data_IF_056880271821
#
_entry.id   IF_056880271821
#
_cell.length_a   1.000
_cell.length_b   1.000
_cell.length_c   1.000
_cell.angle_alpha   90.00
_cell.angle_beta   90.00
_cell.angle_gamma   90.00
#
_symmetry.space_group_name_H-M   'P 1'
#
loop_
_entity.id
_entity.type
_entity.pdbx_description
1 polymer ?
#
# COMPACT_ATOMS: atom_id res chain seq x y z
N UNK A 1 -5.76 19.89 -2.90
CA UNK A 1 -7.07 20.15 -2.27
C UNK A 1 -7.06 18.70 -1.52
N UNK A 2 -7.78 19.05 -0.38
CA UNK A 2 -8.02 17.58 0.31
C UNK A 2 -9.31 17.22 0.45
N UNK A 3 -9.40 15.46 0.50
CA UNK A 3 -10.85 15.14 1.32
C UNK A 3 -10.52 13.98 2.29
N UNK A 4 -11.42 14.17 3.39
CA UNK A 4 -11.27 13.03 4.41
C UNK A 4 -12.53 12.00 4.11
N UNK A 5 -12.47 10.93 3.85
CA UNK A 5 -13.18 9.98 3.69
C UNK A 5 -13.48 8.58 5.15
N UNK A 6 -14.25 8.27 5.91
CA UNK A 6 -14.41 7.43 7.18
C UNK A 6 -15.22 6.07 6.45
N UNK A 7 -14.37 5.23 6.51
CA UNK A 7 -14.92 4.21 5.48
C UNK A 7 -15.03 2.51 6.70
N UNK A 8 -16.12 1.85 6.38
CA UNK A 8 -15.88 0.37 6.94
C UNK A 8 -13.78 -0.06 7.01
N UNK A 9 -14.11 -0.91 8.05
CA UNK A 9 -12.27 -1.67 7.50
C UNK A 9 -12.75 -2.56 6.77
N UNK A 10 -11.81 -3.15 5.39
CA UNK A 10 -11.83 -3.99 4.71
C UNK A 10 -12.05 -5.17 5.18
N UNK A 11 -12.73 -6.68 4.40
CA UNK A 11 -11.98 -7.61 4.95
C UNK A 11 -10.31 -7.87 5.20
N UNK A 12 -9.85 -9.43 5.48
CA UNK A 12 -8.32 -9.44 5.65
C UNK A 12 -7.99 -10.15 4.31
N UNK A 13 -6.96 -10.05 3.73
CA UNK A 13 -6.22 -10.63 2.64
C UNK A 13 -6.46 -11.70 2.48
N UNK A 14 -6.33 -12.44 3.72
CA UNK A 14 -7.08 -14.29 3.42
C UNK A 14 -8.69 -14.39 3.35
N UNK A 15 -9.08 -13.61 3.67
CA UNK A 15 -10.68 -12.99 3.28
C UNK A 15 -10.88 -12.32 2.10
N UNK A 16 -10.11 -11.70 1.36
CA UNK A 16 -10.14 -11.54 0.28
C UNK A 16 -10.44 -11.83 -1.18
N UNK A 17 -9.89 -13.14 -1.50
CA UNK A 17 -9.60 -14.14 -2.48
C UNK A 17 -10.20 -15.71 -1.80
N UNK A 18 -11.00 -15.91 -3.16
CA UNK A 18 -11.27 -17.19 -3.18
C UNK A 18 -10.46 -17.77 -4.21
N UNK A 19 -10.40 -19.70 -4.17
CA UNK A 19 -10.17 -20.23 -5.18
C UNK A 19 -11.30 -20.82 -6.19
N UNK A 20 -11.70 -20.69 -7.19
CA UNK A 20 -12.85 -21.35 -8.04
C UNK A 20 -11.68 -21.91 -8.95
N UNK A 21 -12.09 -22.95 -9.05
CA UNK A 21 -11.39 -23.89 -10.59
C UNK A 21 -10.26 -23.53 -10.70
N UNK A 22 -8.92 -23.51 -9.56
CA UNK A 22 -7.72 -23.01 -9.76
C UNK A 22 -7.25 -21.83 -10.19
N UNK A 23 -8.58 -20.78 -10.17
CA UNK A 23 -8.15 -19.02 -10.67
C UNK A 23 -8.31 -18.68 -8.89
N UNK A 24 -7.77 -17.15 -9.02
CA UNK A 24 -7.88 -16.30 -7.91
C UNK A 24 -8.99 -15.63 -7.93
N UNK A 25 -9.97 -15.38 -7.53
CA UNK A 25 -11.08 -14.51 -7.72
C UNK A 25 -11.34 -14.03 -6.17
N UNK A 26 -12.67 -12.61 -6.77
CA UNK A 26 -12.20 -12.17 -5.30
C UNK A 26 -13.84 -12.82 -4.66
N UNK A 27 -13.56 -13.22 -3.00
CA UNK A 27 -14.40 -13.75 -2.30
C UNK A 27 -15.88 -12.92 -2.33
N UNK A 28 -16.85 -13.00 -1.89
CA UNK A 28 -17.93 -12.57 -1.76
C UNK A 28 -17.62 -11.58 -1.03
N UNK A 29 -17.32 -11.79 0.33
CA UNK A 29 -17.34 -10.83 1.18
C UNK A 29 -16.36 -9.33 0.55
N UNK A 30 -15.27 -9.42 0.05
CA UNK A 30 -14.73 -8.62 -0.83
C UNK A 30 -16.01 -7.63 -1.56
N UNK A 31 -16.68 -8.36 -3.20
CA UNK A 31 -17.69 -8.28 -3.64
C UNK A 31 -18.51 -6.98 -2.83
N UNK A 32 -18.87 -7.49 -2.00
CA UNK A 32 -19.76 -6.92 -1.26
C UNK A 32 -19.61 -5.42 -0.02
N UNK A 33 -17.85 -5.72 -0.22
CA UNK A 33 -17.58 -4.48 0.45
C UNK A 33 -17.36 -3.73 -0.60
N UNK A 34 -16.58 -3.93 -1.58
CA UNK A 34 -16.57 -2.95 -2.56
C UNK A 34 -17.76 -2.09 -3.29
N UNK A 35 -18.82 -2.88 -3.40
CA UNK A 35 -20.22 -2.55 -3.70
C UNK A 35 -20.41 -1.50 -2.89
N UNK A 36 -21.18 -2.23 -1.74
CA UNK A 36 -21.19 -1.12 -0.69
C UNK A 36 -20.43 0.09 -0.54
N UNK A 37 -19.43 0.25 -0.30
CA UNK A 37 -18.95 1.04 -0.16
C UNK A 37 -18.65 2.06 -1.40
N UNK A 38 -18.53 1.39 -2.49
CA UNK A 38 -18.64 2.52 -3.51
C UNK A 38 -20.13 3.19 -4.16
N UNK A 39 -21.09 2.55 -3.84
CA UNK A 39 -22.15 3.34 -4.02
C UNK A 39 -22.59 3.95 -2.69
N UNK A 40 -21.71 4.07 -0.77
CA UNK A 40 -22.14 4.89 -0.27
C UNK A 40 -21.32 6.21 -0.65
N UNK A 41 -19.67 5.76 -0.93
CA UNK A 41 -19.13 6.99 -0.98
C UNK A 41 -19.79 7.75 -2.51
N UNK A 42 -20.47 7.23 -3.36
CA UNK A 42 -21.18 7.79 -4.62
C UNK A 42 -22.28 8.92 -4.23
N UNK A 43 -23.53 7.90 -3.22
CA UNK A 43 -24.32 9.16 -2.43
C UNK A 43 -23.47 9.91 -1.86
N UNK A 44 -22.38 9.79 -0.62
CA UNK A 44 -21.97 10.85 0.45
C UNK A 44 -21.36 12.01 -0.66
N UNK A 45 -20.96 11.80 -2.14
CA UNK A 45 -20.53 12.46 -2.83
C UNK A 45 -21.20 13.61 -3.51
N UNK A 46 -22.67 13.13 -3.64
CA UNK A 46 -23.96 13.69 -4.65
C UNK A 46 -24.38 14.97 -3.21
N UNK A 47 -24.32 14.22 -2.14
CA UNK A 47 -24.73 14.68 -0.45
C UNK A 47 -23.87 15.94 -0.29
N UNK A 48 -22.49 15.83 -0.40
CA UNK A 48 -21.63 17.19 -0.15
C UNK A 48 -21.44 17.52 -1.26
N UNK A 49 -22.01 17.86 -2.42
CA UNK A 49 -22.00 18.71 -4.10
C UNK A 49 -20.88 18.51 -4.16
N UNK A 50 -19.68 17.80 -4.20
CA UNK A 50 -18.78 17.30 -5.12
C UNK A 50 -19.04 17.53 -6.66
N UNK A 51 -18.95 18.64 -7.17
CA UNK A 51 -19.77 18.92 -8.32
C UNK A 51 -18.49 18.26 -9.24
N UNK A 52 -18.82 17.90 -10.76
CA UNK A 52 -17.71 17.35 -11.42
C UNK A 52 -16.97 18.19 -11.65
N UNK A 53 -16.28 19.37 -11.47
CA UNK A 53 -15.11 19.99 -11.42
C UNK A 53 -14.10 19.80 -10.62
N UNK A 54 -14.63 19.39 -9.62
CA UNK A 54 -13.77 19.07 -8.44
C UNK A 54 -13.23 17.55 -8.11
N UNK A 55 -14.48 16.41 -8.91
CA UNK A 55 -14.12 15.20 -9.16
C UNK A 55 -12.67 15.64 -10.31
N UNK A 56 -13.22 16.39 -11.33
CA UNK A 56 -12.01 16.10 -12.97
C UNK A 56 -10.85 16.59 -12.26
N UNK A 57 -10.86 17.83 -11.13
CA UNK A 57 -9.32 18.31 -10.67
C UNK A 57 -8.51 17.22 -9.88
N UNK A 58 -9.11 16.08 -9.52
CA UNK A 58 -8.37 14.47 -9.01
C UNK A 58 -8.01 13.74 -9.72
N UNK A 59 -9.01 13.81 -10.99
CA UNK A 59 -8.57 12.90 -11.64
C UNK A 59 -7.46 13.28 -12.66
N UNK A 60 -7.12 14.31 -12.90
CA UNK A 60 -5.92 15.01 -13.46
C UNK A 60 -5.03 15.08 -13.01
N UNK A 61 -4.77 15.08 -11.43
CA UNK A 61 -4.03 15.39 -10.73
C UNK A 61 -3.15 14.17 -10.49
N UNK A 62 -1.78 14.23 -9.59
CA UNK A 62 -1.18 13.30 -8.82
C UNK A 62 -2.16 12.98 -7.39
N UNK A 63 -1.71 11.77 -6.91
CA UNK A 63 -2.76 11.47 -5.95
C UNK A 63 -1.73 10.56 -4.78
N UNK A 64 -1.63 11.44 -3.38
CA UNK A 64 -1.80 11.01 -2.29
C UNK A 64 -2.52 10.68 -1.39
N UNK A 65 -2.47 9.09 -1.07
CA UNK A 65 -3.56 8.21 0.03
C UNK A 65 -3.06 8.22 1.24
N UNK A 66 -3.53 9.09 2.33
CA UNK A 66 -3.27 8.40 3.45
C UNK A 66 -4.27 7.52 4.52
N UNK A 67 -4.03 6.35 5.06
CA UNK A 67 -4.69 5.51 5.27
C UNK A 67 -4.33 5.88 6.81
N UNK A 68 -5.13 5.85 7.55
CA UNK A 68 -5.40 5.37 9.14
C UNK A 68 -6.14 4.18 9.16
N UNK A 69 -6.01 3.26 9.53
CA UNK A 69 -6.74 2.01 9.96
C UNK A 69 -6.76 2.38 11.52
N UNK A 70 -8.23 2.21 12.30
CA UNK A 70 -8.27 2.22 13.08
C UNK A 70 -8.90 0.53 13.47
N UNK A 71 -7.73 -0.39 14.17
CA UNK A 71 -8.47 -1.92 14.55
C UNK A 71 -8.95 -1.99 15.83
N UNK A 72 -9.30 -2.90 16.21
CA UNK A 72 -10.10 -3.13 17.61
C UNK A 72 -8.34 -3.90 18.78
N UNK A 73 -7.68 -4.27 17.92
CA UNK A 73 -6.66 -4.94 18.45
C UNK A 73 -5.28 -4.50 17.65
N UNK A 74 -3.72 -4.20 18.02
CA UNK A 74 -2.65 -3.92 17.50
C UNK A 74 -2.04 -5.43 16.22
N UNK A 75 -2.51 -6.59 16.87
CA UNK A 75 -1.63 -7.30 16.52
C UNK A 75 -2.42 -8.03 15.79
N UNK A 76 -4.01 -8.06 15.56
CA UNK A 76 -4.76 -9.02 14.63
C UNK A 76 -4.51 -8.91 13.24
N UNK A 77 -4.06 -7.75 12.50
CA UNK A 77 -3.81 -7.27 10.87
C UNK A 77 -2.97 -6.45 10.72
N UNK A 78 -2.50 -7.30 9.59
CA UNK A 78 -1.25 -6.55 8.74
C UNK A 78 -1.95 -4.96 8.22
N UNK A 79 -0.98 -4.00 7.99
CA UNK A 79 -1.24 -2.35 7.69
C UNK A 79 -1.68 -2.64 5.85
N UNK A 80 -0.93 -3.72 5.73
CA UNK A 80 -1.36 -3.28 3.99
C UNK A 80 -2.31 -3.98 3.60
N UNK A 81 -2.98 -5.10 4.55
CA UNK A 81 -3.81 -6.13 4.11
C UNK A 81 -5.22 -5.08 3.50
N UNK A 82 -5.23 -4.02 4.02
CA UNK A 82 -6.67 -3.33 3.34
C UNK A 82 -6.12 -2.31 2.12
N UNK A 83 -4.96 -2.36 2.02
CA UNK A 83 -4.81 -0.71 0.90
C UNK A 83 -5.41 -1.08 -0.40
N UNK A 84 -4.66 -2.70 -1.01
CA UNK A 84 -5.26 -2.51 -2.33
C UNK A 84 -6.58 -2.30 -2.45
N UNK A 85 -7.74 -3.43 -1.74
CA UNK A 85 -8.88 -3.20 -2.10
C UNK A 85 -9.69 -1.64 -1.48
N UNK A 86 -8.77 -0.76 -0.61
CA UNK A 86 -9.68 0.73 -0.46
C UNK A 86 -9.15 1.43 -1.65
N UNK A 87 -7.49 1.67 -1.52
CA UNK A 87 -7.55 2.05 -3.44
C UNK A 87 -8.34 2.03 -4.09
N UNK A 88 -8.58 0.61 -4.65
CA UNK A 88 -9.42 -0.06 -5.83
C UNK A 88 -10.67 0.82 -5.50
N UNK A 89 -11.45 0.71 -4.49
CA UNK A 89 -12.89 0.95 -4.27
C UNK A 89 -13.17 2.96 -4.17
N UNK A 90 -12.10 3.64 -3.86
CA UNK A 90 -12.25 5.37 -3.73
C UNK A 90 -11.44 5.37 -5.12
N UNK A 91 -10.58 4.71 -6.14
CA UNK A 91 -10.57 4.92 -7.47
C UNK A 91 -11.64 4.93 -8.73
N UNK A 92 -12.40 3.60 -7.86
CA UNK A 92 -13.40 3.12 -8.79
C UNK A 92 -14.74 4.30 -8.11
N UNK A 93 -14.89 5.02 -7.26
CA UNK A 93 -16.33 5.38 -6.59
C UNK A 93 -15.65 6.93 -7.26
N UNK A 94 -14.79 7.32 -7.69
CA UNK A 94 -14.42 8.57 -8.41
C UNK A 94 -13.88 8.66 -9.28
N UNK A 95 -14.00 7.57 -9.93
CA UNK A 95 -13.77 7.10 -11.82
C UNK A 95 -11.75 8.03 -11.40
N UNK A 96 -10.92 7.47 -11.00
CA UNK A 96 -9.76 7.84 -11.08
C UNK A 96 -8.52 6.81 -11.37
N UNK A 97 -8.12 7.16 -12.26
CA UNK A 97 -7.26 6.00 -12.15
C UNK A 97 -6.17 5.63 -11.44
N UNK A 98 -5.77 4.45 -11.09
CA UNK A 98 -4.60 4.26 -9.75
C UNK A 98 -3.49 4.16 -10.13
N UNK A 99 -3.33 4.47 -11.36
CA UNK A 99 -1.87 5.13 -12.02
C UNK A 99 -1.58 6.13 -11.38
N UNK A 100 -2.68 7.30 -11.25
CA UNK A 100 -2.14 8.52 -10.20
C UNK A 100 -1.89 8.56 -9.09
N UNK A 101 -2.03 7.76 -8.42
CA UNK A 101 -1.74 7.31 -7.20
C UNK A 101 -0.33 7.31 -7.20
N UNK A 102 0.65 8.19 -6.78
CA UNK A 102 2.16 8.16 -6.70
C UNK A 102 2.33 8.03 -5.18
N UNK A 103 1.83 8.37 -4.14
CA UNK A 103 1.97 7.88 -2.32
C UNK A 103 0.81 7.33 -1.92
N UNK A 104 1.62 6.16 -1.23
CA UNK A 104 0.55 6.00 -0.42
C UNK A 104 1.23 5.81 1.15
N UNK A 105 0.62 6.54 2.20
CA UNK A 105 0.98 6.79 3.73
C UNK A 105 0.35 5.62 4.43
N UNK A 106 0.44 4.67 5.22
CA UNK A 106 -0.04 4.06 6.41
C UNK A 106 0.21 3.85 7.29
N UNK A 107 -0.53 4.57 8.27
CA UNK A 107 -0.66 4.50 9.82
C UNK A 107 -1.93 2.79 10.46
N UNK A 108 -1.37 2.67 11.55
CA UNK A 108 -1.87 1.55 12.40
C UNK A 108 -2.46 2.18 13.61
N UNK A 109 -3.84 2.38 13.95
CA UNK A 109 -4.33 3.12 15.67
C UNK A 109 -4.98 2.34 15.86
N UNK A 110 -5.47 2.50 16.68
CA UNK A 110 -6.49 1.66 18.24
C UNK A 110 -7.69 2.08 18.42
N UNK A 111 -9.07 1.24 18.12
CA UNK A 111 -10.13 2.21 18.14
C UNK A 111 -11.01 0.81 18.93
N UNK A 112 -10.88 0.20 19.74
CA UNK A 112 -11.88 -0.52 20.99
C UNK A 112 -13.27 -0.73 20.04
N UNK A 113 -13.56 0.89 20.01
CA UNK A 113 -15.40 0.76 19.98
C UNK A 113 -15.86 1.04 18.61
N UNK A 114 -14.71 1.81 17.90
CA UNK A 114 -15.38 2.27 16.32
C UNK A 114 -14.42 1.89 15.25
N UNK A 115 -14.64 0.56 14.66
CA UNK A 115 -12.88 0.58 14.21
C UNK A 115 -13.28 0.88 12.67
N UNK A 116 -13.28 1.13 11.87
CA UNK A 116 -12.57 2.10 10.77
C UNK A 116 -11.47 2.45 9.98
N UNK A 117 -11.94 2.85 8.89
CA UNK A 117 -10.75 3.19 7.85
C UNK A 117 -10.80 4.78 7.63
N UNK A 118 -9.86 5.49 7.98
CA UNK A 118 -9.96 7.08 7.56
C UNK A 118 -8.70 7.26 6.40
N UNK A 119 -9.12 8.16 5.38
CA UNK A 119 -8.77 8.44 4.49
C UNK A 119 -8.63 9.14 4.11
N UNK A 120 -7.14 9.84 4.09
CA UNK A 120 -6.85 11.32 3.53
C UNK A 120 -7.02 11.12 1.86
N UNK A 121 -7.58 11.63 1.00
CA UNK A 121 -7.18 11.99 -0.46
C UNK A 121 -6.26 13.70 -0.45
N UNK A 122 -5.29 13.49 -1.21
CA UNK A 122 -4.37 14.55 -1.18
C UNK A 122 -4.14 15.14 -2.73
N UNK A 123 -5.24 15.80 -3.54
CA UNK A 123 -4.42 16.23 -5.00
C UNK A 123 -3.00 16.78 -4.89
N UNK A 124 -1.94 16.56 -5.74
CA UNK A 124 -0.18 17.38 -6.06
C UNK A 124 -0.64 17.54 -7.43
N UNK A 125 -0.28 18.75 -7.80
CA UNK A 125 -0.16 19.92 -8.93
C UNK A 125 1.03 18.67 -9.91
N UNK A 126 1.98 18.57 -8.98
CA UNK A 126 2.88 17.77 -10.09
C UNK A 126 3.59 16.63 -9.41
N UNK A 127 4.42 15.79 -9.26
CA UNK A 127 4.79 14.59 -9.13
C UNK A 127 6.54 14.67 -9.55
N UNK A 128 7.52 14.56 -8.74
CA UNK A 128 8.53 14.07 -9.54
C UNK A 128 9.17 12.64 -9.50
N UNK A 129 9.05 11.71 -10.46
CA UNK A 129 9.38 10.42 -10.67
C UNK A 129 10.96 10.21 -10.23
N UNK A 130 11.52 11.42 -10.35
CA UNK A 130 13.15 10.69 -10.56
C UNK A 130 13.55 12.34 -9.31
N UNK A 131 12.72 12.08 -8.04
CA UNK A 131 13.69 12.66 -7.12
C UNK A 131 15.21 13.28 -7.14
N UNK A 132 15.70 14.16 -7.39
CA UNK A 132 17.16 14.77 -6.79
C UNK A 132 17.53 14.18 -5.62
N UNK A 133 18.38 13.49 -5.23
CA UNK A 133 18.80 12.89 -3.66
C UNK A 133 18.28 14.23 -2.72
N UNK A 134 16.98 13.33 -2.10
CA UNK A 134 16.21 14.46 -1.62
C UNK A 134 17.05 15.38 -0.44
N UNK A 135 17.16 16.37 -0.09
CA UNK A 135 18.37 16.77 0.60
C UNK A 135 17.76 16.81 2.21
N UNK A 136 16.11 16.78 2.14
CA UNK A 136 15.66 16.29 3.69
C UNK A 136 14.79 15.16 3.93
N UNK A 137 16.15 13.99 2.94
CA UNK A 137 15.56 12.28 3.45
C UNK A 137 16.96 12.63 4.06
N UNK A 138 16.58 11.70 5.54
CA UNK A 138 17.60 11.69 6.61
C UNK A 138 18.14 10.31 5.97
N UNK A 139 20.19 10.31 5.63
CA UNK A 139 20.71 9.80 5.25
C UNK A 139 20.73 8.86 5.85
N UNK A 140 20.07 7.22 5.81
CA UNK A 140 20.00 6.25 6.74
C UNK A 140 21.66 5.55 7.41
N UNK A 141 21.81 5.73 8.60
CA UNK A 141 22.62 5.26 9.35
C UNK A 141 23.34 4.18 8.52
N UNK A 142 23.08 3.18 8.18
CA UNK A 142 23.43 2.15 7.08
C UNK A 142 22.54 1.98 5.68
N UNK A 143 23.61 1.68 4.83
CA UNK A 143 22.89 1.45 3.25
C UNK A 143 23.28 0.12 3.03
N UNK A 144 22.75 -0.60 3.17
CA UNK A 144 22.44 -2.30 2.27
C UNK A 144 22.20 -2.19 0.85
N UNK A 145 22.95 -2.10 -0.07
CA UNK A 145 23.00 -1.93 -1.46
C UNK A 145 23.09 -3.69 -1.89
N UNK A 146 21.84 -3.95 -2.20
CA UNK A 146 21.81 -5.62 -2.31
C UNK A 146 21.45 -5.47 -4.45
N UNK A 147 21.19 -4.27 -4.97
CA UNK A 147 20.89 -4.13 -6.69
C UNK A 147 22.15 -5.40 -7.26
N UNK A 148 21.36 -5.95 -8.24
CA UNK A 148 22.43 -7.03 -8.97
C UNK A 148 23.27 -5.29 -9.91
N UNK A 149 24.73 -6.10 -9.56
CA UNK A 149 25.21 -4.92 -10.50
C UNK A 149 25.07 -4.93 -12.02
N UNK A 150 24.88 -3.91 -12.38
CA UNK A 150 24.14 -3.70 -13.78
C UNK A 150 24.71 -4.52 -15.30
N UNK A 151 23.63 -5.29 -15.13
CA UNK A 151 23.92 -6.60 -15.85
C UNK A 151 24.60 -6.68 -17.04
N UNK A 152 25.89 -7.08 -17.50
CA UNK A 152 26.16 -7.53 -18.61
C UNK A 152 25.55 -8.64 -19.25
N UNK A 153 24.49 -8.69 -20.47
CA UNK A 153 24.31 -10.12 -20.55
C UNK A 153 25.15 -11.37 -20.40
N UNK A 154 24.50 -12.13 -19.18
CA UNK A 154 25.06 -13.77 -19.02
C UNK A 154 24.42 -14.03 -19.13
N UNK A 155 24.49 -15.65 -19.87
CA UNK A 155 23.68 -16.76 -20.13
C UNK A 155 23.24 -17.57 -18.70
N UNK A 156 22.22 -18.08 -19.51
CA UNK A 156 21.25 -18.91 -18.23
C UNK A 156 22.16 -20.09 -17.65
N UNK A 157 22.34 -20.18 -16.42
CA UNK A 157 22.07 -21.67 -15.80
C UNK A 157 22.82 -21.47 -14.52
N UNK A 158 22.61 -21.39 -13.15
CA UNK A 158 22.60 -22.37 -12.00
C UNK A 158 21.54 -22.44 -11.34
N UNK A 159 21.62 -24.16 -10.82
CA UNK A 159 20.35 -24.62 -10.04
C UNK A 159 20.16 -24.21 -8.58
N UNK A 160 18.96 -24.14 -8.25
CA UNK A 160 18.64 -23.88 -6.99
C UNK A 160 19.81 -24.77 -5.90
N UNK A 161 20.65 -23.69 -5.01
CA UNK A 161 21.15 -24.14 -4.03
C UNK A 161 20.23 -23.69 -2.55
N UNK A 162 20.10 -24.49 -1.95
CA UNK A 162 19.72 -24.45 -0.36
C UNK A 162 19.59 -22.97 0.04
N UNK A 163 19.15 -22.34 0.78
CA UNK A 163 19.28 -20.78 1.26
C UNK A 163 20.46 -21.66 2.63
N UNK A 164 20.96 -20.62 2.60
CA UNK A 164 22.31 -20.99 3.87
C UNK A 164 22.13 -20.30 4.76
N UNK A 165 22.56 -20.91 6.24
CA UNK A 165 22.45 -20.33 7.31
C UNK A 165 23.40 -18.75 7.41
N UNK A 166 22.57 -18.08 8.55
CA UNK A 166 23.41 -16.75 8.67
C UNK A 166 25.18 -17.43 9.28
N UNK A 167 25.11 -18.18 9.98
CA UNK A 167 26.35 -19.13 10.34
C UNK A 167 27.65 -19.40 9.82
N UNK A 168 26.78 -20.21 8.46
CA UNK A 168 27.69 -20.64 7.41
C UNK A 168 27.48 -19.58 6.73
N UNK A 169 26.73 -18.44 6.17
CA UNK A 169 27.38 -16.82 5.38
C UNK A 169 28.24 -16.15 6.49
N UNK A 170 28.25 -16.17 7.83
CA UNK A 170 29.44 -15.41 8.82
C UNK A 170 30.43 -16.33 8.67
N UNK A 171 30.47 -17.42 8.44
CA UNK A 171 31.89 -18.08 8.31
C UNK A 171 32.75 -17.39 6.98
N UNK A 172 32.02 -17.52 6.52
CA UNK A 172 32.17 -17.50 4.34
C UNK A 172 32.70 -16.19 4.31
N UNK A 173 32.16 -14.93 5.18
CA UNK A 173 32.26 -13.62 4.84
C UNK A 173 33.15 -13.35 5.95
N UNK A 174 34.07 -14.07 6.89
CA UNK A 174 35.22 -13.94 7.54
C UNK A 174 34.62 -13.18 8.67
N UNK A 175 33.27 -13.22 9.01
CA UNK A 175 32.64 -12.09 10.33
C UNK A 175 32.78 -12.47 11.57
N UNK A 176 34.05 -12.20 12.46
CA UNK A 176 34.13 -12.33 13.66
C UNK A 176 33.14 -11.28 14.40
N UNK A 177 32.32 -11.96 15.03
CA UNK A 177 31.71 -11.12 16.61
C UNK A 177 32.81 -10.58 17.52
N UNK A 178 32.90 -8.98 16.85
CA UNK A 178 33.21 -7.97 18.10
C UNK A 178 32.65 -8.46 19.53
N UNK A 179 33.75 -9.80 20.39
CA UNK A 179 33.06 -9.86 21.69
C UNK A 179 33.17 -8.99 22.71
N UNK A 180 32.43 -8.98 23.21
CA UNK A 180 32.34 -8.04 24.81
C UNK A 180 33.59 -7.45 25.29
N UNK A 181 34.09 -6.50 24.58
CA UNK A 181 34.94 -5.40 25.91
C UNK A 181 34.30 -4.32 26.86
#
# INVERSE_FOLDING_TARGET
>A
MFLRLILPLPPSINHQYATVKGKRVLSWEARAYKEKTIEGLRKASLKLGLYPRQLEAWRESYLCLSFDFYFRTPRRRDLDGGLKIAQDVICQAFRINDNRVVQACLAKRIDLTHPRMEVTLKALPAWDFCPPSDPAREDPDLTLDLLPPKARHAGKGKARKRPRSLEELAEELGWEEEGDR
#
